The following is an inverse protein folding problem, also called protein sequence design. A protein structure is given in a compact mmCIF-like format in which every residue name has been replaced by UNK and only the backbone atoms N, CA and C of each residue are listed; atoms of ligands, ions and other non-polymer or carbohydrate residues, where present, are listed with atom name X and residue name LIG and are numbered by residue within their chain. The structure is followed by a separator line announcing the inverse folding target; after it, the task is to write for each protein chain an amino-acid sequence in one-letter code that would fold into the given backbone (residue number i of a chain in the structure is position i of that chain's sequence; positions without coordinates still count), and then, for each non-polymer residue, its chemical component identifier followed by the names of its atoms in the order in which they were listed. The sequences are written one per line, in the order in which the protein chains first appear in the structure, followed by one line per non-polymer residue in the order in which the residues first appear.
data_IF_131818041971
#
_entry.id   IF_131818041971
#
_cell.length_a   1.000
_cell.length_b   1.000
_cell.length_c   1.000
_cell.angle_alpha   90.00
_cell.angle_beta   90.00
_cell.angle_gamma   90.00
#
_symmetry.space_group_name_H-M   'P 1'
#
loop_
_entity.id
_entity.type
_entity.pdbx_description
1 polymer ?
#
# COMPACT_ATOMS: atom_id res chain seq x y z
N UNK A 1 -68.82 -4.62 60.31
CA UNK A 1 -68.68 -5.04 58.53
C UNK A 1 -67.91 -4.10 58.05
N UNK A 2 -66.36 -4.32 58.12
CA UNK A 2 -65.54 -3.26 57.23
C UNK A 2 -64.88 -3.87 56.49
N UNK A 3 -64.57 -3.09 55.21
CA UNK A 3 -64.32 -3.08 54.04
C UNK A 3 -62.96 -2.87 54.06
N UNK A 4 -61.66 -3.89 54.07
CA UNK A 4 -60.01 -3.12 53.97
C UNK A 4 -59.29 -2.85 52.63
N UNK A 5 -59.18 -1.89 52.81
CA UNK A 5 -58.58 -0.73 51.35
C UNK A 5 -56.91 -1.35 51.49
N UNK A 6 -56.76 -1.94 49.94
CA UNK A 6 -55.30 -2.48 50.02
C UNK A 6 -54.63 -1.29 48.89
N UNK A 7 -53.35 -0.67 50.06
CA UNK A 7 -52.44 0.15 48.54
C UNK A 7 -50.75 -0.98 48.99
N UNK A 8 -50.67 -1.14 48.08
CA UNK A 8 -49.38 -1.26 47.05
C UNK A 8 -48.44 -0.74 48.30
N UNK A 9 -47.29 -1.81 48.40
CA UNK A 9 -45.69 -1.71 48.73
C UNK A 9 -45.19 -1.95 47.46
N UNK A 10 -43.81 -0.76 48.04
CA UNK A 10 -42.93 -0.79 46.77
C UNK A 10 -41.86 -2.17 46.76
N UNK A 11 -41.22 -2.08 45.87
CA UNK A 11 -40.57 -3.60 45.18
C UNK A 11 -39.61 -3.00 44.57
N UNK A 12 -38.08 -3.35 45.19
CA UNK A 12 -36.92 -2.48 44.25
C UNK A 12 -36.76 -3.62 43.28
N UNK A 13 -36.55 -3.09 42.23
CA UNK A 13 -35.86 -3.95 41.32
C UNK A 13 -34.67 -4.41 41.17
N UNK A 14 -34.43 -5.44 41.55
CA UNK A 14 -32.79 -6.34 41.54
C UNK A 14 -32.53 -6.04 39.67
N UNK A 15 -31.26 -5.47 39.92
CA UNK A 15 -30.54 -5.46 38.63
C UNK A 15 -29.70 -6.69 38.70
N UNK A 16 -30.13 -7.39 37.71
CA UNK A 16 -29.51 -8.91 37.49
C UNK A 16 -27.75 -8.32 36.39
N UNK A 17 -26.92 -9.14 37.76
CA UNK A 17 -25.77 -8.84 37.21
C UNK A 17 -25.30 -9.73 36.64
N UNK A 18 -25.16 -9.33 35.14
CA UNK A 18 -24.57 -9.95 33.92
C UNK A 18 -23.19 -10.53 34.34
N UNK A 19 -22.37 -11.47 33.84
CA UNK A 19 -20.90 -11.88 34.27
C UNK A 19 -19.86 -10.55 34.02
N UNK A 20 -18.60 -10.31 34.19
CA UNK A 20 -17.65 -9.43 33.66
C UNK A 20 -17.35 -10.24 32.01
N UNK A 21 -17.23 -9.59 31.18
CA UNK A 21 -16.60 -10.20 30.43
C UNK A 21 -15.13 -10.33 29.81
N UNK A 22 -14.59 -11.07 29.79
CA UNK A 22 -12.99 -12.00 30.05
C UNK A 22 -12.66 -10.86 29.22
N UNK A 23 -11.96 -10.11 29.99
CA UNK A 23 -10.62 -9.15 29.37
C UNK A 23 -9.46 -9.82 28.68
N UNK A 24 -9.77 -9.66 27.13
CA UNK A 24 -8.59 -9.79 26.14
C UNK A 24 -7.79 -9.08 27.04
N UNK A 25 -6.46 -9.86 27.25
CA UNK A 25 -4.59 -9.24 27.46
C UNK A 25 -4.63 -8.81 26.32
N UNK A 26 -4.58 -7.27 26.59
CA UNK A 26 -3.65 -6.57 25.77
C UNK A 26 -2.52 -6.13 25.97
N UNK A 27 -1.50 -6.43 25.49
CA UNK A 27 0.11 -6.82 25.44
C UNK A 27 0.54 -5.40 25.75
N UNK A 28 0.76 -4.82 26.97
CA UNK A 28 2.17 -3.85 27.02
C UNK A 28 2.86 -3.59 26.42
N UNK A 29 3.82 -2.36 25.65
CA UNK A 29 4.99 -2.51 24.98
C UNK A 29 5.88 -1.52 25.73
N UNK A 30 6.85 -2.00 24.96
CA UNK A 30 8.09 -0.53 25.91
C UNK A 30 8.42 0.12 24.94
N UNK A 31 8.56 1.09 25.28
CA UNK A 31 9.57 2.30 24.29
C UNK A 31 10.61 2.02 23.14
N UNK A 32 11.32 1.01 23.16
CA UNK A 32 12.31 0.68 22.07
C UNK A 32 10.78 -0.21 21.56
N UNK A 33 9.95 -1.01 21.55
CA UNK A 33 9.02 -2.38 20.69
C UNK A 33 8.05 -1.11 20.18
N UNK A 34 7.87 0.23 20.58
CA UNK A 34 6.99 0.99 20.12
C UNK A 34 7.75 2.29 19.09
N UNK A 35 9.26 1.98 19.39
CA UNK A 35 9.50 2.88 18.37
C UNK A 35 10.24 1.95 17.09
N UNK A 36 10.67 0.89 17.03
CA UNK A 36 10.54 -0.05 16.25
C UNK A 36 8.95 -0.55 15.96
N UNK A 37 7.67 -0.09 15.81
CA UNK A 37 6.71 -0.39 15.72
C UNK A 37 6.29 0.53 14.92
N UNK A 38 6.34 1.42 15.21
CA UNK A 38 5.58 3.01 14.37
C UNK A 38 7.06 3.61 13.61
N UNK A 39 8.13 3.01 13.50
CA UNK A 39 9.44 3.63 12.65
C UNK A 39 9.58 4.70 12.98
N UNK A 40 9.13 5.01 14.19
CA UNK A 40 9.62 6.48 14.93
C UNK A 40 11.03 6.90 15.72
N UNK A 41 11.47 7.63 15.72
CA UNK A 41 12.85 7.55 16.39
C UNK A 41 12.66 7.25 18.39
N UNK A 42 13.29 7.17 19.07
CA UNK A 42 13.33 7.05 20.52
C UNK A 42 13.32 8.37 21.03
N UNK A 43 13.70 9.42 20.71
CA UNK A 43 13.33 10.48 21.10
C UNK A 43 11.51 11.05 21.17
N UNK A 44 10.95 10.55 19.59
CA UNK A 44 10.60 10.86 19.26
C UNK A 44 8.97 10.39 20.10
N UNK A 45 8.95 8.99 20.21
CA UNK A 45 8.49 8.10 21.22
C UNK A 45 8.22 8.92 22.39
N UNK A 46 9.46 9.14 23.05
CA UNK A 46 9.77 9.68 24.58
C UNK A 46 9.03 11.22 24.51
N UNK A 47 8.96 12.05 23.76
CA UNK A 47 8.10 12.94 23.78
C UNK A 47 6.33 12.72 23.72
N UNK A 48 5.95 11.62 22.90
CA UNK A 48 4.88 11.35 22.93
C UNK A 48 4.15 10.79 24.28
N UNK A 49 5.16 9.93 24.94
CA UNK A 49 4.86 9.38 26.23
C UNK A 49 4.48 10.44 27.83
N UNK A 50 5.66 11.28 27.19
CA UNK A 50 5.60 12.32 28.17
C UNK A 50 4.15 13.49 28.38
N UNK A 51 3.22 13.06 27.22
CA UNK A 51 1.84 13.48 27.39
C UNK A 51 1.12 12.65 27.62
N UNK A 52 1.70 11.29 28.50
CA UNK A 52 0.77 10.27 29.20
C UNK A 52 -0.33 9.67 28.21
N UNK A 53 -1.59 10.20 27.17
CA UNK A 53 -2.42 9.71 26.41
C UNK A 53 -1.99 10.44 25.23
N UNK A 54 -1.81 9.78 23.93
CA UNK A 54 -1.20 10.36 22.46
C UNK A 54 -2.27 9.83 21.52
N UNK A 55 -2.55 9.91 20.30
CA UNK A 55 -2.76 9.34 19.48
C UNK A 55 -1.96 9.32 18.57
N UNK A 56 -2.16 8.22 17.76
CA UNK A 56 -0.76 8.13 16.57
C UNK A 56 -1.75 7.81 15.69
N UNK A 57 -1.56 8.68 14.42
CA UNK A 57 -2.35 8.49 13.04
C UNK A 57 -1.90 7.12 12.66
N UNK A 58 -2.93 6.02 11.77
CA UNK A 58 -2.90 4.93 11.29
C UNK A 58 -2.79 3.75 12.70
N UNK A 59 -2.31 4.18 13.38
CA UNK A 59 -2.51 2.95 15.16
C UNK A 59 -3.36 2.84 15.99
N UNK A 60 -3.69 4.37 16.48
CA UNK A 60 -4.82 4.54 17.26
C UNK A 60 -4.39 5.42 18.52
N UNK A 61 -5.15 4.97 19.65
CA UNK A 61 -5.13 6.13 20.96
C UNK A 61 -4.52 4.78 21.68
N UNK A 62 -3.51 5.63 22.70
CA UNK A 62 -1.82 4.89 23.31
C UNK A 62 -2.11 5.69 24.72
N UNK A 63 -1.88 5.00 25.23
CA UNK A 63 -1.12 5.58 26.97
C UNK A 63 -0.51 4.84 28.07
N UNK A 64 0.64 5.96 28.31
CA UNK A 64 1.89 5.99 28.60
C UNK A 64 1.68 5.67 30.03
N UNK A 65 1.78 4.33 30.50
CA UNK A 65 1.64 3.78 32.32
C UNK A 65 3.00 3.37 32.61
N UNK A 66 3.24 4.11 33.80
CA UNK A 66 4.40 3.77 34.30
C UNK A 66 3.99 2.64 35.12
N UNK A 67 5.16 1.41 35.21
CA UNK A 67 4.90 0.48 35.93
C UNK A 67 5.16 0.14 37.51
N UNK A 68 5.90 1.36 37.99
CA UNK A 68 6.30 2.05 39.41
C UNK A 68 6.05 3.42 39.72
N UNK A 69 6.30 3.35 40.67
CA UNK A 69 6.22 4.87 42.15
C UNK A 69 7.49 5.31 41.51
N UNK A 70 8.64 4.70 41.25
CA UNK A 70 9.96 5.92 41.38
C UNK A 70 9.97 6.70 40.43
N UNK A 71 10.79 7.54 40.27
CA UNK A 71 10.83 8.75 39.06
C UNK A 71 11.53 8.11 37.48
N UNK A 72 12.08 7.09 38.12
CA UNK A 72 12.67 5.97 37.08
C UNK A 72 12.51 4.83 36.79
N UNK A 73 10.55 4.48 37.10
CA UNK A 73 10.48 3.44 36.65
C UNK A 73 10.19 3.25 35.46
N UNK A 74 10.22 2.10 34.41
CA UNK A 74 9.59 2.04 33.26
C UNK A 74 8.63 1.99 33.10
N UNK A 75 8.39 2.82 31.65
CA UNK A 75 7.46 3.34 31.05
C UNK A 75 6.84 2.31 30.04
N UNK A 76 5.55 1.72 30.15
CA UNK A 76 4.96 0.60 29.11
C UNK A 76 3.60 1.24 28.14
N UNK A 77 4.13 1.59 27.21
CA UNK A 77 2.46 1.83 26.69
C UNK A 77 1.83 0.94 25.96
N UNK A 78 0.47 1.24 26.43
CA UNK A 78 -0.81 0.59 26.25
C UNK A 78 -1.99 1.13 25.41
N UNK A 79 -2.11 0.85 24.04
CA UNK A 79 -3.36 0.96 23.55
C UNK A 79 -4.53 0.81 24.40
N UNK A 80 -4.93 2.19 24.11
CA UNK A 80 -6.54 2.61 25.21
C UNK A 80 -7.58 1.70 24.25
N UNK A 81 -7.80 0.48 24.61
CA UNK A 81 -9.65 0.05 24.33
C UNK A 81 -10.19 1.64 23.85
N UNK A 82 -10.78 2.32 23.03
CA UNK A 82 -11.76 3.16 22.71
C UNK A 82 -13.07 3.18 23.46
N UNK A 83 -13.28 3.17 24.60
CA UNK A 83 -14.36 3.39 24.54
C UNK A 83 -15.57 4.39 23.82
N UNK A 84 -17.10 3.45 23.51
CA UNK A 84 -17.67 3.78 22.56
C UNK A 84 -17.78 5.80 22.84
N UNK A 85 -16.86 6.51 21.76
CA UNK A 85 -16.97 7.81 21.92
C UNK A 85 -17.61 8.10 20.34
N UNK A 86 -18.84 8.97 20.35
CA UNK A 86 -19.54 8.78 18.91
C UNK A 86 -19.03 9.86 18.13
N UNK A 87 -19.20 8.90 17.22
CA UNK A 87 -19.20 9.51 15.81
C UNK A 87 -18.80 11.10 15.15
N UNK A 88 -17.92 10.45 14.48
CA UNK A 88 -16.76 11.11 13.49
C UNK A 88 -17.01 10.39 12.46
N UNK A 89 -18.06 11.00 11.62
CA UNK A 89 -18.27 10.14 10.06
C UNK A 89 -16.89 10.19 9.38
N UNK A 90 -15.91 9.33 9.27
CA UNK A 90 -14.95 9.25 8.10
C UNK A 90 -14.95 7.42 7.45
N UNK A 91 -16.03 7.37 6.47
CA UNK A 91 -15.59 5.94 5.51
C UNK A 91 -15.19 5.04 6.47
N UNK A 92 -15.87 3.82 6.33
CA UNK A 92 -15.40 2.30 6.65
C UNK A 92 -14.22 2.05 7.00
N UNK A 93 -13.53 2.32 8.36
CA UNK A 93 -12.26 1.22 8.75
C UNK A 93 -12.60 0.10 9.54
N UNK A 94 -12.60 -0.91 8.19
CA UNK A 94 -12.32 -2.24 8.99
C UNK A 94 -11.52 -2.37 10.18
N UNK A 95 -11.91 -2.60 10.91
CA UNK A 95 -10.51 -3.04 12.06
C UNK A 95 -9.82 -3.93 11.90
N UNK A 96 -8.79 -4.11 10.86
CA UNK A 96 -8.53 -5.19 10.49
C UNK A 96 -7.20 -5.40 11.32
N UNK A 97 -7.71 -7.04 11.95
CA UNK A 97 -6.13 -7.36 12.36
C UNK A 97 -4.55 -6.92 12.02
N UNK A 98 -3.58 -6.99 12.74
CA UNK A 98 -1.86 -7.00 12.83
C UNK A 98 -2.05 -7.70 11.81
N UNK A 99 -2.59 -9.00 11.31
CA UNK A 99 -2.27 -9.94 10.26
C UNK A 99 -2.35 -9.60 9.17
N UNK A 100 -3.63 -8.58 8.60
CA UNK A 100 -4.74 -8.36 8.02
C UNK A 100 -3.84 -7.06 7.27
N UNK A 101 -3.25 -6.01 8.01
CA UNK A 101 -2.31 -5.01 7.89
C UNK A 101 -1.18 -5.48 7.01
N UNK A 102 -0.60 -6.00 7.48
CA UNK A 102 0.96 -6.38 7.12
C UNK A 102 0.28 -7.25 5.98
N UNK A 103 -0.21 -7.97 5.50
CA UNK A 103 -1.02 -8.62 4.44
C UNK A 103 -0.81 -7.60 3.26
N UNK A 104 -1.83 -6.45 3.52
CA UNK A 104 -2.11 -5.65 2.45
C UNK A 104 -0.92 -4.69 2.47
N UNK A 105 -0.32 -4.50 3.14
CA UNK A 105 1.48 -4.20 3.09
C UNK A 105 1.92 -4.48 2.19
N UNK A 106 2.76 -6.13 2.39
CA UNK A 106 3.37 -6.70 1.44
C UNK A 106 2.35 -7.21 0.13
N UNK A 107 0.98 -7.26 -0.10
CA UNK A 107 0.27 -7.14 -1.30
C UNK A 107 0.88 -5.97 -2.41
N UNK A 108 0.73 -4.88 -1.52
CA UNK A 108 1.00 -3.38 -1.98
C UNK A 108 1.92 -3.67 -3.00
N UNK A 109 3.39 -3.87 -2.03
CA UNK A 109 4.45 -3.96 -2.45
C UNK A 109 4.79 -4.77 -3.36
N UNK A 110 4.12 -6.02 -3.08
CA UNK A 110 4.63 -7.27 -4.77
C UNK A 110 4.10 -6.47 -5.86
N UNK A 111 2.53 -5.51 -5.72
CA UNK A 111 2.11 -5.28 -7.01
C UNK A 111 2.96 -4.10 -7.41
N UNK A 112 3.65 -3.56 -6.50
CA UNK A 112 4.64 -2.36 -6.99
C UNK A 112 5.71 -3.14 -7.65
N UNK A 113 6.34 -4.12 -7.51
CA UNK A 113 7.28 -4.77 -7.91
C UNK A 113 6.80 -5.85 -9.38
N UNK A 114 5.78 -5.99 -8.94
CA UNK A 114 5.14 -6.59 -10.58
C UNK A 114 5.04 -5.46 -11.68
N UNK A 115 4.41 -4.22 -11.28
CA UNK A 115 4.41 -2.96 -12.22
C UNK A 115 5.91 -3.07 -12.91
N UNK A 116 6.91 -2.90 -11.58
CA UNK A 116 8.15 -1.96 -11.81
C UNK A 116 9.07 -3.02 -13.18
N UNK A 117 8.59 -4.65 -12.62
CA UNK A 117 8.83 -5.60 -13.90
C UNK A 117 8.36 -5.59 -15.37
N UNK A 118 7.23 -5.10 -15.23
CA UNK A 118 6.24 -5.40 -16.35
C UNK A 118 7.05 -3.83 -17.07
N UNK A 119 6.88 -2.93 -16.47
CA UNK A 119 7.41 -1.46 -16.96
C UNK A 119 9.28 -1.48 -17.72
N UNK A 120 9.41 -2.57 -17.01
CA UNK A 120 11.03 -2.62 -17.25
C UNK A 120 11.15 -3.75 -18.21
N UNK A 121 10.58 -4.73 -18.47
CA UNK A 121 10.12 -5.20 -19.63
C UNK A 121 9.25 -4.88 -20.62
N UNK A 122 8.58 -3.87 -21.38
CA UNK A 122 8.20 -3.19 -22.09
C UNK A 122 9.37 -2.27 -22.40
N UNK A 123 9.95 -1.45 -21.23
CA UNK A 123 11.35 -1.00 -21.91
C UNK A 123 12.31 -1.68 -23.05
N UNK A 124 12.53 -3.07 -22.29
CA UNK A 124 13.68 -3.55 -22.68
C UNK A 124 13.39 -4.30 -24.34
N UNK A 125 11.62 -4.50 -24.34
CA UNK A 125 11.61 -5.10 -25.95
C UNK A 125 11.10 -3.95 -27.22
N UNK A 126 10.71 -2.66 -26.36
CA UNK A 126 10.81 -1.47 -27.06
C UNK A 126 12.21 -1.08 -27.43
N UNK A 127 13.12 -1.36 -26.87
CA UNK A 127 14.79 -1.04 -27.20
C UNK A 127 15.49 -2.16 -28.05
N UNK A 128 14.48 -3.10 -27.89
CA UNK A 128 15.12 -4.44 -28.91
C UNK A 128 14.41 -4.58 -30.00
N UNK A 129 13.40 -4.13 -29.93
CA UNK A 129 13.24 -3.48 -31.36
C UNK A 129 13.28 -2.47 -32.27
N UNK A 130 13.71 -1.27 -31.85
CA UNK A 130 14.25 -0.39 -32.43
C UNK A 130 15.25 -0.76 -32.50
N UNK A 131 16.26 -1.62 -32.10
CA UNK A 131 17.73 -1.87 -32.41
C UNK A 131 17.56 -3.08 -33.95
N UNK A 132 16.67 -3.96 -33.68
CA UNK A 132 16.35 -4.65 -34.94
C UNK A 132 15.93 -3.52 -36.07
N UNK A 133 15.36 -3.24 -36.08
CA UNK A 133 14.70 -2.08 -36.62
C UNK A 133 15.91 -1.05 -37.49
N UNK A 134 16.59 -0.45 -36.60
CA UNK A 134 18.10 0.39 -37.03
C UNK A 134 18.83 -0.86 -37.89
N UNK A 135 19.49 -2.08 -37.60
CA UNK A 135 19.72 -2.55 -38.21
C UNK A 135 19.63 -3.28 -39.57
N UNK A 136 18.28 -3.46 -39.74
CA UNK A 136 17.56 -3.56 -40.94
C UNK A 136 17.38 -2.40 -41.87
N UNK A 137 17.82 -1.28 -41.62
CA UNK A 137 17.58 -0.05 -42.29
C UNK A 137 19.17 -0.13 -42.52
N UNK A 138 20.23 -0.40 -41.89
CA UNK A 138 21.40 -0.59 -42.10
C UNK A 138 22.14 -1.39 -43.36
N UNK A 139 21.10 -2.50 -43.44
CA UNK A 139 21.08 -3.36 -44.37
C UNK A 139 20.89 -3.21 -45.61
N UNK A 140 19.31 -2.39 -45.73
CA UNK A 140 18.80 -2.26 -46.86
C UNK A 140 19.58 -0.94 -47.61
N UNK A 141 19.78 -0.44 -46.87
CA UNK A 141 20.83 1.09 -47.42
C UNK A 141 21.42 0.85 -48.35
N UNK A 142 22.94 0.20 -48.02
CA UNK A 142 23.16 -0.61 -49.19
C UNK A 142 23.29 -1.59 -50.18
N UNK A 143 22.28 -2.01 -49.85
CA UNK A 143 21.89 -2.96 -50.66
C UNK A 143 20.95 -2.57 -51.90
N UNK A 144 20.11 -0.97 -51.55
CA UNK A 144 19.43 0.06 -52.37
C UNK A 144 20.54 0.64 -53.40
N UNK A 145 21.79 1.07 -52.60
CA UNK A 145 22.78 1.57 -53.76
C UNK A 145 23.52 0.36 -54.35
N UNK A 146 23.84 -0.66 -53.97
CA UNK A 146 23.95 -1.89 -54.82
C UNK A 146 23.13 -2.38 -56.30
N UNK A 147 21.68 -1.99 -56.16
CA UNK A 147 20.79 -2.39 -56.95
C UNK A 147 21.05 -1.18 -58.03
N UNK A 148 21.06 0.12 -57.81
CA UNK A 148 21.31 0.91 -58.91
C UNK A 148 22.43 0.82 -59.57
N UNK A 149 23.96 -0.13 -59.17
CA UNK A 149 24.25 0.28 -59.65
C UNK A 149 24.61 -1.36 -60.60
N UNK A 150 23.74 -2.03 -60.65
CA UNK A 150 23.49 -3.31 -61.00
C UNK A 150 23.33 -2.62 -62.67
N UNK A 151 23.32 -3.15 -64.12
CA UNK A 151 23.05 -3.23 -65.00
C UNK A 151 21.51 -3.56 -65.01
N UNK A 152 20.50 -3.28 -64.87
CA UNK A 152 19.43 -3.86 -64.39
C UNK A 152 18.61 -2.98 -65.04
N UNK A 153 17.38 -3.45 -65.80
CA UNK A 153 16.48 -3.19 -66.91
C UNK A 153 15.48 -1.57 -66.03
N UNK A 154 15.08 -1.00 -67.07
CA UNK A 154 14.38 0.33 -66.32
C UNK A 154 12.74 -0.21 -65.62
N UNK A 155 12.36 -1.34 -65.80
CA UNK A 155 11.20 -1.70 -65.35
C UNK A 155 11.58 -2.99 -64.05
N UNK A 156 13.19 -3.68 -64.20
CA UNK A 156 13.17 -3.91 -62.59
C UNK A 156 13.61 -2.70 -61.81
N UNK A 157 14.78 -1.95 -62.13
CA UNK A 157 15.36 -0.80 -61.24
C UNK A 157 13.57 -0.13 -60.85
N UNK A 158 13.00 -0.25 -61.65
CA UNK A 158 11.42 0.71 -61.18
C UNK A 158 10.76 -0.07 -59.84
N UNK A 159 10.63 -1.53 -59.89
CA UNK A 159 9.97 -2.82 -59.36
C UNK A 159 11.24 -2.31 -57.87
N UNK A 160 11.97 -2.86 -58.15
CA UNK A 160 13.15 -2.92 -57.28
C UNK A 160 13.37 -1.73 -55.92
N UNK A 161 13.55 -0.87 -56.78
CA UNK A 161 13.29 0.99 -56.19
C UNK A 161 12.04 1.24 -55.41
N UNK A 162 10.90 1.14 -56.32
CA UNK A 162 9.64 0.94 -55.18
C UNK A 162 9.25 0.35 -54.04
N UNK A 163 9.81 -1.40 -54.08
CA UNK A 163 9.77 -2.19 -52.89
C UNK A 163 10.33 -1.65 -51.50
N UNK A 164 11.57 -1.41 -52.49
CA UNK A 164 12.61 -1.28 -51.24
C UNK A 164 12.28 0.32 -50.33
N UNK A 165 11.76 0.95 -50.93
CA UNK A 165 11.28 2.48 -50.47
C UNK A 165 10.03 2.07 -49.51
N UNK A 166 8.90 1.10 -50.43
CA UNK A 166 8.20 0.75 -49.58
C UNK A 166 8.16 0.28 -48.08
N UNK A 167 9.41 -0.38 -47.96
CA UNK A 167 9.60 -0.84 -46.52
C UNK A 167 10.92 -0.60 -46.18
N UNK A 168 11.85 0.50 -46.58
CA UNK A 168 11.83 1.09 -45.55
C UNK A 168 11.80 2.20 -44.90
N UNK A 169 10.29 2.84 -45.60
CA UNK A 169 9.32 3.61 -45.14
C UNK A 169 8.39 2.88 -43.95
N UNK A 170 8.13 1.72 -44.03
CA UNK A 170 7.50 0.91 -43.47
C UNK A 170 8.46 0.78 -41.67
N UNK A 171 9.47 0.37 -42.34
CA UNK A 171 10.74 0.33 -40.68
C UNK A 171 10.67 1.68 -40.22
N UNK A 172 11.08 2.95 -40.91
CA UNK A 172 11.44 3.88 -40.51
C UNK A 172 9.71 4.22 -39.40
N UNK A 173 8.55 4.27 -39.90
CA UNK A 173 7.41 4.66 -39.17
C UNK A 173 7.16 3.54 -38.11
N UNK A 174 7.67 2.49 -37.94
CA UNK A 174 7.78 1.38 -37.09
C UNK A 174 8.64 2.02 -35.90
N UNK A 175 9.60 2.85 -36.32
CA UNK A 175 10.31 3.41 -35.11
C UNK A 175 9.95 4.63 -34.57
N UNK A 176 8.94 5.26 -34.89
CA UNK A 176 8.35 6.59 -34.06
C UNK A 176 7.49 6.48 -33.68
N UNK A 177 6.39 5.21 -33.67
CA UNK A 177 5.18 4.51 -32.62
C UNK A 177 6.23 3.80 -31.27
#
# INVERSE_FOLDING_TARGET
MALTRVKRSGEPRRKASLPPPVKASVKAMTKKEFADWTGKSLPAVRKLCDKGRFFLDGFGEFEAVKTGTSKTAPLEIRPVEAAPVEQHTRRGTENLSFAELKARKLEAEIRHLEQRTLDRQETIERNFEAEIIEKLIDALQPLKDAFVKCKLTPEQTSLITGALNESLQQLERSLIQ
#
